data_IF_618058719749
#
_entry.id   IF_618058719749
#
_cell.length_a   1.000
_cell.length_b   1.000
_cell.length_c   1.000
_cell.angle_alpha   90.00
_cell.angle_beta   90.00
_cell.angle_gamma   90.00
#
_symmetry.space_group_name_H-M   'P 1'
#
loop_
_entity.id
_entity.type
_entity.pdbx_description
1 polymer ?
#
# COMPACT_ATOMS: atom_id res chain seq x y z
N UNK A 1 9.17 -14.86 0.96
CA UNK A 1 8.29 -13.58 1.21
C UNK A 1 9.31 -12.20 0.68
N UNK A 2 8.67 -11.35 0.58
CA UNK A 2 9.65 -9.45 0.82
C UNK A 2 8.71 -9.02 1.37
N UNK A 3 8.74 -7.67 1.44
CA UNK A 3 8.19 -6.76 2.28
C UNK A 3 8.69 -5.33 1.38
N UNK A 4 7.62 -4.44 1.23
CA UNK A 4 8.03 -3.34 0.54
C UNK A 4 7.20 -2.30 1.59
N UNK A 5 8.23 -0.81 1.25
CA UNK A 5 7.50 0.15 1.69
C UNK A 5 7.25 1.40 0.93
N UNK A 6 5.94 1.68 0.40
CA UNK A 6 5.73 2.40 -0.14
C UNK A 6 4.67 3.50 -0.07
N UNK A 7 5.14 4.70 -0.63
CA UNK A 7 4.67 6.17 0.03
C UNK A 7 3.60 6.81 -1.65
N UNK A 8 2.84 6.88 -1.36
CA UNK A 8 2.06 7.68 -2.10
C UNK A 8 1.77 9.47 -1.62
N UNK A 9 2.01 9.82 -3.00
CA UNK A 9 1.73 11.20 -3.03
C UNK A 9 0.63 11.70 -4.19
N UNK A 10 -0.23 12.52 -4.08
CA UNK A 10 -1.20 12.97 -4.95
C UNK A 10 -2.22 13.67 -4.05
N UNK A 11 -3.40 13.82 -5.06
CA UNK A 11 -4.47 14.42 -4.61
C UNK A 11 -5.18 12.83 -4.08
N UNK A 12 -4.97 12.73 -2.76
CA UNK A 12 -5.57 11.29 -2.30
C UNK A 12 -6.45 11.28 -1.29
N UNK A 13 -6.92 11.98 -0.05
CA UNK A 13 -7.56 12.58 0.53
C UNK A 13 -8.68 12.06 0.27
N UNK A 14 -9.77 12.14 1.41
CA UNK A 14 -10.94 11.34 0.75
C UNK A 14 -11.15 10.32 -0.12
N UNK A 15 -10.23 10.18 -1.00
CA UNK A 15 -10.48 9.15 -2.21
C UNK A 15 -10.83 7.77 -1.14
N UNK A 16 -10.75 7.08 -0.08
CA UNK A 16 -11.09 6.19 0.28
C UNK A 16 -9.81 4.95 -0.03
N UNK A 17 -8.45 5.35 -0.41
CA UNK A 17 -7.20 5.01 -0.36
C UNK A 17 -6.81 3.76 0.78
N UNK A 18 -6.88 4.02 1.82
CA UNK A 18 -6.42 2.95 2.40
C UNK A 18 -7.29 1.61 2.57
N UNK A 19 -8.51 2.01 2.27
CA UNK A 19 -9.69 1.06 2.71
C UNK A 19 -9.38 0.04 1.00
N UNK A 20 -9.26 0.92 0.19
CA UNK A 20 -8.81 -0.12 -1.14
C UNK A 20 -7.52 -0.46 -1.33
N UNK A 21 -6.45 0.00 -1.27
CA UNK A 21 -5.46 -0.30 -0.53
C UNK A 21 -5.29 -1.85 0.17
N UNK A 22 -6.38 -2.23 1.38
CA UNK A 22 -6.25 -3.11 1.94
C UNK A 22 -7.48 -4.44 1.21
N UNK A 23 -8.05 -3.62 0.76
CA UNK A 23 -8.91 -4.63 -0.35
C UNK A 23 -7.97 -5.22 -1.67
N UNK A 24 -7.14 -4.35 -2.36
CA UNK A 24 -6.26 -5.30 -3.30
C UNK A 24 -5.30 -6.06 -2.21
N UNK A 25 -4.65 -6.20 -1.41
CA UNK A 25 -3.56 -6.68 -0.89
C UNK A 25 -4.88 -8.00 -0.12
N UNK A 26 -5.51 -7.65 0.45
CA UNK A 26 -6.72 -8.90 0.28
C UNK A 26 -7.03 -10.16 -0.76
N UNK A 27 -7.34 -9.37 -1.82
CA UNK A 27 -7.13 -10.44 -2.78
C UNK A 27 -5.66 -11.15 -3.41
N UNK A 28 -4.71 -10.24 -3.03
CA UNK A 28 -3.47 -10.73 -3.76
C UNK A 28 -2.57 -11.08 -2.65
N UNK A 29 -3.36 -11.90 -1.42
CA UNK A 29 -2.03 -12.52 -0.15
C UNK A 29 -1.57 -11.72 0.60
N UNK A 30 -1.72 -10.34 0.61
CA UNK A 30 -0.38 -9.70 1.04
C UNK A 30 -0.92 -9.35 2.43
N UNK A 31 -0.38 -9.03 3.36
CA UNK A 31 -0.02 -7.80 4.50
C UNK A 31 0.34 -7.06 4.88
N UNK A 32 0.12 -6.52 6.14
CA UNK A 32 0.82 -4.86 6.16
C UNK A 32 -0.36 -3.80 6.64
N UNK A 33 -0.20 -3.15 6.38
CA UNK A 33 -0.50 -1.76 6.81
C UNK A 33 -0.48 -0.76 5.97
N UNK A 34 -1.58 0.46 6.35
CA UNK A 34 -1.76 1.45 5.71
C UNK A 34 -1.84 2.68 6.44
N UNK A 35 -1.19 4.20 6.68
CA UNK A 35 -1.39 5.09 7.14
C UNK A 35 -1.47 6.01 6.73
N UNK A 36 -1.93 7.17 6.80
CA UNK A 36 -1.77 8.72 6.57
C UNK A 36 -0.76 9.34 7.04
N UNK A 37 0.45 9.77 6.26
CA UNK A 37 1.42 10.69 7.43
C UNK A 37 1.48 11.90 7.55
N UNK A 38 2.10 12.59 8.24
CA UNK A 38 1.39 14.11 8.69
C UNK A 38 1.78 14.99 7.48
N UNK A 39 2.36 14.83 6.25
CA UNK A 39 2.28 15.55 5.12
C UNK A 39 1.68 15.31 4.29
N UNK A 40 0.15 14.79 4.95
CA UNK A 40 -0.73 14.22 3.71
C UNK A 40 -0.74 12.96 3.09
N UNK A 41 0.69 12.32 2.51
CA UNK A 41 0.92 11.25 2.02
C UNK A 41 0.11 9.89 2.68
N UNK A 42 0.33 8.96 1.57
CA UNK A 42 -0.51 7.48 2.34
C UNK A 42 0.80 6.38 2.80
N UNK A 43 1.20 6.14 3.52
CA UNK A 43 2.12 4.89 3.64
C UNK A 43 1.59 3.76 3.74
N UNK A 44 2.28 2.76 3.22
CA UNK A 44 2.22 1.27 2.74
C UNK A 44 3.04 0.28 3.38
N UNK A 45 3.32 -0.29 4.21
CA UNK A 45 3.72 -1.62 4.01
C UNK A 45 3.47 -2.52 3.61
N UNK A 46 3.63 -3.45 2.44
CA UNK A 46 2.99 -4.96 2.13
C UNK A 46 3.97 -5.86 2.22
N UNK A 47 3.90 -7.47 2.12
CA UNK A 47 4.62 -7.83 2.32
C UNK A 47 3.77 -9.36 2.14
N UNK A 48 4.83 -10.05 1.26
CA UNK A 48 4.04 -11.51 0.64
C UNK A 48 5.06 -11.78 -0.66
N UNK A 49 4.27 -13.00 -1.17
CA UNK A 49 5.04 -13.25 -2.66
C UNK A 49 5.70 -12.31 -3.21
N UNK A 50 6.79 -12.03 -3.95
CA UNK A 50 7.53 -11.24 -5.09
C UNK A 50 6.12 -10.91 -6.01
N UNK A 51 5.82 -11.68 -6.77
CA UNK A 51 4.76 -11.49 -7.94
C UNK A 51 3.61 -10.61 -7.43
N UNK A 52 3.41 -11.05 -5.74
CA UNK A 52 1.47 -10.12 -5.72
C UNK A 52 2.54 -8.82 -4.77
N UNK A 53 3.57 -8.69 -4.74
CA UNK A 53 4.00 -7.51 -4.16
C UNK A 53 4.08 -6.74 -5.38
N UNK A 54 4.66 -6.70 -6.31
CA UNK A 54 5.11 -5.87 -7.29
C UNK A 54 3.73 -5.77 -8.01
N UNK A 55 2.60 -6.89 -7.94
CA UNK A 55 1.00 -6.76 -8.78
C UNK A 55 0.51 -4.81 -7.86
N UNK A 56 0.75 -5.29 -6.53
CA UNK A 56 0.41 -4.31 -5.85
C UNK A 56 0.55 -2.87 -6.11
N UNK A 57 2.10 -3.27 -6.08
CA UNK A 57 2.44 -1.82 -6.27
C UNK A 57 2.13 -0.98 -7.82
N UNK A 58 2.44 -1.92 -9.01
CA UNK A 58 1.77 -1.23 -10.18
C UNK A 58 0.15 -0.55 -10.21
N UNK A 59 -0.77 -1.28 -9.10
CA UNK A 59 -2.12 -0.95 -8.91
C UNK A 59 -1.84 0.51 -8.29
N UNK A 60 -0.98 0.37 -7.16
CA UNK A 60 -0.70 1.94 -6.54
C UNK A 60 -0.95 3.07 -7.61
N UNK A 61 -0.17 3.10 -8.44
CA UNK A 61 -0.54 4.22 -9.03
C UNK A 61 -1.80 4.75 -9.78
N UNK A 62 -2.44 4.21 -9.77
CA UNK A 62 -4.25 4.18 -10.27
C UNK A 62 -4.67 4.26 -9.28
N UNK A 63 -4.50 3.68 -8.48
CA UNK A 63 -5.25 3.87 -6.67
C UNK A 63 -7.09 3.70 -7.22
N UNK A 64 -7.82 4.40 -6.38
CA UNK A 64 -9.51 4.29 -6.17
C UNK A 64 -9.61 5.27 -7.25
N UNK A 65 -11.17 5.02 -7.79
CA UNK A 65 -11.55 6.07 -8.76
C UNK A 65 -11.35 7.63 -8.52
N UNK A 66 -11.19 7.66 -7.23
CA UNK A 66 -11.17 9.16 -7.20
C UNK A 66 -9.86 9.78 -6.61
N UNK A 67 -8.78 9.23 -6.70
CA UNK A 67 -7.44 9.29 -6.08
C UNK A 67 -6.82 9.75 -7.19
N UNK A 68 -5.75 10.74 -7.10
CA UNK A 68 -5.07 11.62 -8.45
C UNK A 68 -3.81 11.44 -7.47
N UNK A 69 -3.14 10.38 -8.18
CA UNK A 69 -1.64 9.72 -7.78
C UNK A 69 -0.60 10.16 -8.65
N UNK A 70 0.02 10.94 -8.28
CA UNK A 70 1.00 11.90 -8.77
C UNK A 70 2.88 11.25 -8.11
N UNK A 71 3.13 10.59 -7.45
CA UNK A 71 4.24 9.89 -7.20
C UNK A 71 4.08 8.43 -6.26
N UNK A 72 4.85 7.78 -6.65
CA UNK A 72 4.74 6.16 -5.56
C UNK A 72 6.15 5.47 -5.92
N UNK A 73 6.62 6.08 -4.44
CA UNK A 73 8.26 5.74 -3.76
C UNK A 73 7.94 4.53 -3.37
N UNK A 74 8.87 3.58 -3.67
CA UNK A 74 9.08 2.32 -3.29
C UNK A 74 10.11 2.33 -2.72
N UNK A 75 10.29 1.63 -1.51
CA UNK A 75 11.82 0.89 -0.82
C UNK A 75 11.45 -0.33 -0.64
N UNK A 76 12.22 -1.60 -0.65
CA UNK A 76 12.57 -2.76 -0.17
C UNK A 76 12.91 -2.64 1.00
N UNK A 77 12.00 -3.91 1.95
CA UNK A 77 11.89 -4.13 3.59
C UNK A 77 11.91 -5.70 3.23
N UNK A 78 12.57 -6.06 4.99
CA UNK A 78 12.53 -7.29 5.14
C UNK A 78 10.68 -7.83 5.80
N UNK A 79 10.59 -8.58 5.41
CA UNK A 79 9.19 -9.27 5.49
C UNK A 79 9.39 -9.11 7.34
N UNK A 80 8.37 -8.87 7.59
CA UNK A 80 8.05 -9.08 9.38
C UNK A 80 6.64 -10.01 10.20
N UNK A 81 7.62 -11.01 10.40
CA UNK A 81 6.34 -12.27 10.88
C UNK A 81 5.87 -11.92 11.67
N UNK A 82 5.78 -11.10 12.31
CA UNK A 82 5.02 -10.98 13.50
C UNK A 82 3.44 -9.71 12.95
N UNK A 83 3.31 -9.55 11.50
CA UNK A 83 2.33 -8.72 10.75
C UNK A 83 1.30 -10.24 10.72
N UNK A 84 0.24 -10.46 10.78
CA UNK A 84 -0.65 -11.41 10.83
C UNK A 84 -2.17 -11.02 9.81
N UNK A 85 -1.78 -9.79 9.67
CA UNK A 85 -3.59 -9.50 8.90
C UNK A 85 -2.80 -7.90 8.37
N UNK A 86 -3.90 -6.96 7.74
CA UNK A 86 -3.69 -5.82 6.98
C UNK A 86 -4.57 -4.96 8.07
N UNK A 87 -3.66 -4.05 8.37
CA UNK A 87 -4.30 -3.41 9.43
C UNK A 87 -4.09 -1.28 8.34
N UNK A 88 -5.51 -0.82 8.86
CA UNK A 88 -5.72 0.67 8.55
C UNK A 88 -5.51 1.55 9.75
N UNK A 89 -4.64 2.07 9.83
CA UNK A 89 -4.01 3.61 10.85
C UNK A 89 -4.75 4.91 10.94
#
# INVERSE_FOLDING_TARGET
>A
MIGSHISIYGEIQGSGYRSWAKDQCAKLDLLGWARRASDGSIEIFAQGEEKNVNTFISLCWDGPSYAHVEDVLVQDANADDSIKSFKIY
#
